data_IF_000148100032
#
_entry.id   IF_000148100032
#
_cell.length_a   1.000
_cell.length_b   1.000
_cell.length_c   1.000
_cell.angle_alpha   90.00
_cell.angle_beta   90.00
_cell.angle_gamma   90.00
#
_symmetry.space_group_name_H-M   'P 1'
#
loop_
_entity.id
_entity.type
_entity.pdbx_description
1 polymer ?
#
# COMPACT_ATOMS: atom_id res chain seq x y z
N UNK A 1 -19.39 -25.24 46.89
CA UNK A 1 -18.02 -25.82 46.57
C UNK A 1 -17.58 -25.57 45.38
N UNK A 2 -17.65 -24.86 44.09
CA UNK A 2 -16.66 -24.87 43.10
C UNK A 2 -17.26 -25.33 41.32
N UNK A 3 -16.87 -24.69 40.58
CA UNK A 3 -17.08 -25.16 39.06
C UNK A 3 -18.35 -24.83 38.30
N UNK A 4 -18.59 -24.27 37.47
CA UNK A 4 -17.73 -23.56 36.15
C UNK A 4 -18.62 -22.61 35.19
N UNK A 5 -17.82 -21.41 35.82
CA UNK A 5 -17.99 -20.33 34.87
C UNK A 5 -16.69 -19.74 33.64
N UNK A 6 -17.08 -20.21 32.51
CA UNK A 6 -16.02 -19.88 31.34
C UNK A 6 -17.21 -19.54 30.27
N UNK A 7 -17.03 -18.42 29.63
CA UNK A 7 -16.53 -17.37 29.61
C UNK A 7 -15.91 -16.64 28.31
N UNK A 8 -17.04 -16.08 27.10
CA UNK A 8 -16.47 -15.75 26.22
C UNK A 8 -16.00 -14.39 26.23
N UNK A 9 -14.79 -14.32 25.65
CA UNK A 9 -14.30 -12.91 25.28
C UNK A 9 -13.00 -13.20 24.41
N UNK A 10 -13.26 -12.32 22.88
CA UNK A 10 -12.46 -11.94 22.00
C UNK A 10 -11.43 -11.18 22.39
N UNK A 11 -10.05 -11.61 21.65
CA UNK A 11 -8.84 -10.63 22.41
C UNK A 11 -8.21 -10.47 21.01
N UNK A 12 -8.45 -9.05 20.26
CA UNK A 12 -8.10 -8.02 19.89
C UNK A 12 -6.37 -8.17 19.79
N UNK A 13 -5.73 -8.36 18.61
CA UNK A 13 -4.28 -7.73 17.98
C UNK A 13 -4.41 -6.41 17.82
N UNK A 14 -4.33 -5.74 18.48
CA UNK A 14 -4.22 -4.34 18.21
C UNK A 14 -2.75 -4.11 17.60
N UNK A 15 -2.64 -3.94 16.20
CA UNK A 15 -1.35 -3.45 15.81
C UNK A 15 -1.29 -1.82 15.63
N UNK A 16 -0.48 -1.47 16.53
CA UNK A 16 -0.71 0.28 16.65
C UNK A 16 0.23 0.37 15.49
N UNK A 17 0.42 1.78 15.10
CA UNK A 17 0.46 2.70 14.11
C UNK A 17 1.74 2.71 14.74
N UNK A 18 3.22 1.86 13.95
CA UNK A 18 4.38 2.59 14.36
C UNK A 18 4.51 4.09 13.76
N UNK A 19 4.44 4.95 14.60
CA UNK A 19 4.75 6.23 14.16
C UNK A 19 6.25 6.77 13.68
N UNK A 20 7.03 6.19 12.56
CA UNK A 20 8.29 6.17 12.81
C UNK A 20 8.54 7.93 11.94
N UNK A 21 7.63 8.83 12.78
CA UNK A 21 7.98 10.04 12.48
C UNK A 21 9.11 10.40 13.57
N UNK A 22 10.76 10.75 12.77
CA UNK A 22 11.43 12.64 13.31
C UNK A 22 12.51 11.66 12.26
N UNK A 23 13.15 11.04 11.58
CA UNK A 23 14.33 11.35 10.96
C UNK A 23 14.32 11.22 9.43
N UNK A 24 13.16 11.19 8.92
CA UNK A 24 13.17 11.41 7.41
C UNK A 24 13.53 13.11 6.84
N UNK A 25 13.06 13.90 7.40
CA UNK A 25 13.02 15.12 7.59
C UNK A 25 13.78 15.79 6.65
N UNK A 26 15.44 15.55 7.28
CA UNK A 26 16.65 16.62 6.36
C UNK A 26 16.80 15.91 5.14
N UNK A 27 16.68 14.75 4.84
CA UNK A 27 17.29 14.19 3.86
C UNK A 27 16.28 14.22 2.07
N UNK A 28 14.43 14.85 2.73
CA UNK A 28 13.72 14.40 1.66
C UNK A 28 13.79 16.56 1.14
N UNK A 29 14.52 17.11 1.84
CA UNK A 29 14.38 18.13 0.84
C UNK A 29 14.52 18.79 -0.35
N UNK A 30 15.59 17.67 -0.91
CA UNK A 30 15.64 18.10 -1.87
C UNK A 30 15.69 17.22 -3.37
N UNK A 31 14.79 15.90 -3.22
CA UNK A 31 14.28 15.17 -4.23
C UNK A 31 12.79 15.18 -4.51
N UNK A 32 12.76 16.47 -5.69
CA UNK A 32 11.98 16.75 -6.66
C UNK A 32 10.34 16.73 -6.37
N UNK A 33 9.78 17.87 -6.57
CA UNK A 33 8.11 18.12 -7.19
C UNK A 33 6.83 17.28 -5.83
N UNK A 34 6.91 18.57 -4.93
CA UNK A 34 6.16 17.93 -3.56
C UNK A 34 4.76 18.27 -4.31
N UNK A 35 4.23 17.93 -5.15
CA UNK A 35 2.91 17.78 -5.04
C UNK A 35 2.15 16.13 -5.74
N UNK A 36 2.56 15.47 -5.73
CA UNK A 36 2.60 13.98 -6.15
C UNK A 36 2.83 13.08 -5.46
N UNK A 37 2.01 11.27 -5.74
CA UNK A 37 2.73 10.32 -4.87
C UNK A 37 3.92 10.17 -5.49
N UNK A 38 4.78 10.00 -4.57
CA UNK A 38 6.23 9.23 -5.47
C UNK A 38 6.51 7.60 -4.48
N UNK A 39 7.32 6.76 -5.28
CA UNK A 39 8.13 5.79 -4.41
C UNK A 39 9.64 6.57 -4.16
N UNK A 40 9.79 6.38 -2.83
CA UNK A 40 11.10 6.56 -2.56
C UNK A 40 11.80 5.61 -3.25
N UNK A 41 13.33 5.87 -3.76
CA UNK A 41 14.55 4.93 -4.75
C UNK A 41 14.72 4.45 -3.77
N UNK A 42 15.41 5.12 -2.33
CA UNK A 42 16.10 4.25 -1.39
C UNK A 42 15.93 3.50 -0.45
N UNK A 43 14.61 3.75 -0.14
CA UNK A 43 13.50 3.49 0.92
C UNK A 43 12.13 2.70 0.21
N UNK A 44 11.74 1.30 1.01
CA UNK A 44 10.64 0.58 0.77
C UNK A 44 9.41 1.67 1.37
N UNK A 45 9.21 3.27 0.80
CA UNK A 45 8.47 3.73 1.23
C UNK A 45 7.37 4.81 0.15
N UNK A 46 6.05 4.96 0.26
CA UNK A 46 5.36 5.73 -0.47
C UNK A 46 5.07 6.75 -0.05
N UNK A 47 5.69 8.05 -0.48
CA UNK A 47 5.57 9.40 -0.20
C UNK A 47 4.02 10.17 -0.77
N UNK A 48 3.14 10.78 0.03
CA UNK A 48 1.86 11.51 -0.29
C UNK A 48 2.17 12.54 -0.58
N UNK A 49 1.90 13.40 -1.75
CA UNK A 49 1.48 14.65 -1.58
C UNK A 49 1.82 15.84 -1.05
N UNK A 50 0.89 15.36 0.46
CA UNK A 50 1.11 15.86 1.59
C UNK A 50 2.20 15.42 2.78
N UNK A 51 3.92 14.45 1.78
CA UNK A 51 4.46 14.72 2.69
C UNK A 51 4.01 13.27 3.83
N UNK A 52 3.33 12.67 3.46
CA UNK A 52 2.68 11.36 4.46
C UNK A 52 4.01 10.85 3.94
N UNK A 53 4.53 10.08 4.66
CA UNK A 53 5.45 8.55 4.40
C UNK A 53 4.90 7.38 4.62
N UNK A 54 4.44 6.30 4.14
CA UNK A 54 4.08 5.31 4.17
C UNK A 54 4.82 4.08 4.54
N UNK A 55 5.34 3.19 5.11
CA UNK A 55 6.37 2.42 4.64
C UNK A 55 6.00 0.99 4.00
N UNK A 56 6.22 0.53 3.16
CA UNK A 56 5.80 -0.59 2.16
C UNK A 56 6.64 -1.73 2.32
N UNK A 57 5.72 -2.57 2.59
CA UNK A 57 5.96 -4.26 2.27
C UNK A 57 7.11 -4.59 0.87
N UNK A 58 7.69 -5.05 0.95
CA UNK A 58 8.18 -5.74 -0.79
C UNK A 58 7.30 -6.01 -1.17
N UNK A 59 6.12 -6.95 -1.13
CA UNK A 59 4.89 -7.01 -2.28
C UNK A 59 4.57 -6.04 -2.34
N UNK A 60 4.23 -4.86 -1.54
CA UNK A 60 3.43 -3.68 -1.90
C UNK A 60 4.19 -2.92 -2.40
N UNK A 61 5.60 -2.75 -2.22
CA UNK A 61 6.81 -1.49 -3.12
C UNK A 61 6.50 -2.01 -4.53
N UNK A 62 6.54 -3.39 -4.82
CA UNK A 62 6.44 -3.98 -6.31
C UNK A 62 4.93 -3.44 -6.77
N UNK A 63 4.43 -4.25 -6.39
CA UNK A 63 2.88 -3.43 -7.30
C UNK A 63 2.88 -2.53 -7.58
N UNK A 64 2.97 -1.37 -6.60
CA UNK A 64 3.19 -0.04 -7.00
C UNK A 64 4.17 0.57 -7.61
N UNK A 65 5.23 0.20 -7.69
CA UNK A 65 6.37 -0.13 -8.87
C UNK A 65 6.00 0.52 -10.10
N UNK A 66 5.04 -1.01 -10.65
CA UNK A 66 4.92 -1.22 -11.57
C UNK A 66 3.54 -0.32 -11.89
N UNK A 67 2.21 -0.35 -11.05
CA UNK A 67 1.18 0.53 -11.45
C UNK A 67 1.46 2.16 -11.58
N UNK A 68 2.77 2.49 -10.75
CA UNK A 68 3.12 3.77 -11.05
C UNK A 68 3.81 4.02 -12.35
N UNK A 69 4.82 2.92 -12.67
CA UNK A 69 5.42 3.21 -14.18
C UNK A 69 4.45 3.14 -15.16
N UNK A 70 3.67 2.70 -15.18
CA UNK A 70 2.36 2.73 -15.77
C UNK A 70 1.82 4.08 -16.17
N UNK A 71 1.94 4.93 -15.16
CA UNK A 71 1.56 6.50 -15.15
C UNK A 71 0.31 6.62 -15.56
N UNK A 72 -0.65 6.06 -14.80
CA UNK A 72 -2.13 6.18 -14.58
C UNK A 72 -2.90 4.94 -15.65
N UNK A 73 -2.00 4.49 -16.70
CA UNK A 73 -2.54 2.94 -17.00
C UNK A 73 -3.09 1.72 -16.28
N UNK A 74 -4.28 1.37 -16.41
CA UNK A 74 -4.43 -0.04 -15.99
C UNK A 74 -3.20 -0.79 -16.25
N UNK A 75 -2.76 -1.28 -15.14
CA UNK A 75 -2.48 -2.90 -14.90
C UNK A 75 -2.69 -3.45 -14.66
N UNK A 76 -2.66 -5.07 -15.77
CA UNK A 76 -3.36 -5.87 -15.94
C UNK A 76 -2.96 -7.26 -14.44
N UNK A 77 -4.15 -8.13 -14.07
CA UNK A 77 -3.88 -8.53 -13.15
C UNK A 77 -2.81 -9.71 -13.06
N UNK A 78 -2.62 -10.34 -14.51
CA UNK A 78 -1.46 -10.88 -14.16
C UNK A 78 0.03 -10.37 -14.61
N UNK A 79 0.38 -8.95 -14.82
CA UNK A 79 1.47 -8.42 -15.01
C UNK A 79 1.88 -7.86 -13.67
N UNK A 80 0.76 -7.82 -12.50
CA UNK A 80 1.01 -7.24 -11.07
C UNK A 80 1.14 -9.12 -10.46
N UNK A 81 0.68 -10.23 -10.73
CA UNK A 81 1.47 -11.27 -10.25
C UNK A 81 2.95 -11.38 -11.11
N UNK A 82 2.83 -11.33 -12.05
CA UNK A 82 4.37 -11.63 -12.71
C UNK A 82 5.20 -10.93 -11.76
N UNK A 83 5.30 -9.31 -11.17
CA UNK A 83 5.93 -8.99 -10.35
C UNK A 83 6.29 -9.48 -9.04
N UNK A 84 5.08 -10.39 -8.41
CA UNK A 84 5.34 -10.78 -7.05
C UNK A 84 5.53 -11.85 -7.01
N UNK A 85 5.65 -12.65 -7.74
CA UNK A 85 5.87 -14.32 -7.70
C UNK A 85 6.75 -14.66 -9.50
N UNK A 86 7.81 -15.17 -9.16
CA UNK A 86 8.49 -15.87 -10.51
C UNK A 86 7.24 -16.83 -11.31
N UNK A 87 6.64 -17.13 -10.68
CA UNK A 87 5.34 -18.38 -11.34
C UNK A 87 4.22 -17.76 -11.10
N UNK A 88 3.57 -17.56 -11.72
CA UNK A 88 2.21 -16.42 -11.92
C UNK A 88 0.99 -17.48 -11.78
N UNK A 89 1.02 -19.15 -12.51
CA UNK A 89 0.26 -19.64 -12.61
C UNK A 89 -0.40 -20.43 -11.38
N UNK A 90 1.03 -20.28 -10.22
CA UNK A 90 0.87 -21.22 -8.90
C UNK A 90 0.46 -20.05 -8.14
N UNK A 91 0.30 -18.64 -8.35
CA UNK A 91 0.01 -17.56 -8.02
C UNK A 91 -1.78 -17.00 -7.76
N UNK A 92 -1.88 -17.24 -6.30
CA UNK A 92 -3.50 -17.28 -5.78
C UNK A 92 -4.14 -15.74 -6.08
N UNK A 93 -4.80 -15.97 -7.42
CA UNK A 93 -5.34 -14.19 -7.81
C UNK A 93 -6.60 -13.41 -6.26
N UNK A 94 -6.67 -14.41 -5.26
CA UNK A 94 -7.10 -13.48 -4.06
C UNK A 94 -6.11 -12.96 -3.12
N UNK A 95 -4.66 -13.25 -3.19
CA UNK A 95 -3.05 -13.13 -2.87
C UNK A 95 -3.26 -11.62 -3.31
N UNK A 96 -3.35 -11.38 -4.42
CA UNK A 96 -3.30 -9.62 -5.23
C UNK A 96 -4.72 -9.04 -4.45
N UNK A 97 -5.44 -9.63 -4.63
CA UNK A 97 -7.12 -8.45 -3.94
C UNK A 97 -6.79 -8.37 -2.53
N UNK A 98 -6.31 -8.81 -1.82
CA UNK A 98 -5.78 -8.90 -0.60
C UNK A 98 -4.92 -8.36 -0.20
N UNK A 99 -3.59 -8.03 -1.54
CA UNK A 99 -2.81 -7.47 -1.13
C UNK A 99 -3.11 -5.81 -1.11
N UNK A 100 -4.18 -5.66 -2.62
CA UNK A 100 -4.40 -4.18 -2.46
C UNK A 100 -5.10 -3.62 -1.59
N UNK A 101 -6.20 -4.77 -0.93
CA UNK A 101 -7.00 -4.30 -0.18
C UNK A 101 -6.18 -3.55 1.14
N UNK A 102 -5.12 -4.46 1.69
CA UNK A 102 -4.47 -4.07 2.61
C UNK A 102 -3.55 -2.83 2.36
N UNK A 103 -3.24 -2.35 1.24
CA UNK A 103 -2.48 -1.07 0.38
C UNK A 103 -3.39 -0.25 0.48
N UNK A 104 -4.72 -0.32 0.26
CA UNK A 104 -5.48 0.41 0.21
C UNK A 104 -5.99 1.47 1.72
N UNK A 105 -6.29 -0.17 2.87
CA UNK A 105 -6.27 0.59 4.13
C UNK A 105 -5.49 1.40 4.48
N UNK A 106 -4.07 0.76 4.50
CA UNK A 106 -3.03 1.21 5.16
C UNK A 106 -2.70 2.53 4.15
N UNK A 107 -2.99 2.89 3.08
CA UNK A 107 -2.55 4.21 2.86
C UNK A 107 -4.01 5.12 3.46
N UNK A 108 -5.30 4.96 3.49
CA UNK A 108 -6.02 5.40 3.84
C UNK A 108 -6.20 6.05 5.71
N UNK A 109 -5.09 4.74 6.23
CA UNK A 109 -5.10 5.11 8.12
C UNK A 109 -3.71 6.07 8.11
N UNK A 110 -3.51 6.40 6.72
CA UNK A 110 -1.79 7.22 7.18
C UNK A 110 -2.44 8.54 6.52
N UNK A 111 -3.09 8.49 5.48
CA UNK A 111 -3.58 9.40 5.24
C UNK A 111 -5.19 9.84 5.07
N UNK A 112 -5.65 11.12 5.09
CA UNK A 112 -7.05 11.43 5.86
C UNK A 112 -7.68 11.48 4.40
N UNK A 113 -7.14 10.78 2.96
CA UNK A 113 -7.17 10.97 1.73
C UNK A 113 -7.82 9.87 0.84
N UNK A 114 -8.92 9.88 0.05
CA UNK A 114 -8.77 8.80 -0.78
C UNK A 114 -8.05 7.98 -1.07
N UNK A 115 -7.37 6.82 -1.19
CA UNK A 115 -5.84 6.01 -1.43
C UNK A 115 -6.19 5.94 -3.32
N UNK A 116 -4.82 6.54 -3.53
CA UNK A 116 -5.20 6.65 -5.24
C UNK A 116 -5.08 5.31 -5.86
N UNK A 117 -5.07 4.51 -5.06
CA UNK A 117 -5.47 2.92 -5.55
C UNK A 117 -6.49 2.26 -6.32
N UNK A 118 -6.49 2.83 -7.61
CA UNK A 118 -8.12 2.75 -8.57
C UNK A 118 -7.99 1.13 -8.75
N UNK A 119 -9.33 0.65 -9.37
CA UNK A 119 -9.60 -0.51 -9.92
C UNK A 119 -10.26 0.05 -10.96
N UNK A 120 -9.92 -0.75 -12.41
CA UNK A 120 -10.15 -1.05 -13.71
C UNK A 120 -10.86 -1.88 -13.92
N UNK A 121 -12.28 -1.45 -14.01
CA UNK A 121 -13.23 -3.13 -14.10
C UNK A 121 -12.71 -3.87 -15.32
N UNK A 122 -12.56 -5.01 -15.51
CA UNK A 122 -11.70 -5.76 -16.38
C UNK A 122 -10.88 -5.68 -17.14
N UNK A 123 -10.18 -4.47 -16.49
CA UNK A 123 -8.53 -4.28 -16.71
C UNK A 123 -7.55 -4.28 -15.76
N UNK A 124 -8.04 -4.29 -14.61
CA UNK A 124 -6.83 -4.37 -13.48
C UNK A 124 -7.06 -3.44 -12.44
N UNK A 125 -5.64 -3.00 -12.49
CA UNK A 125 -5.62 -1.86 -11.59
C UNK A 125 -4.25 -0.75 -11.68
N UNK A 126 -4.78 0.42 -11.43
CA UNK A 126 -3.74 1.58 -11.72
C UNK A 126 -3.80 2.71 -10.11
N UNK A 127 -2.68 2.93 -10.28
CA UNK A 127 -2.51 4.49 -9.21
C UNK A 127 -2.33 5.56 -10.05
N UNK A 128 -2.97 6.78 -9.14
CA UNK A 128 -3.48 7.60 -9.79
C UNK A 128 -1.79 9.15 -8.81
N UNK A 129 -1.19 9.09 -9.52
CA UNK A 129 -0.02 9.75 -9.01
C UNK A 129 -0.35 11.26 -8.51
N UNK A 130 -1.44 11.88 -9.78
CA UNK A 130 -1.33 13.31 -9.80
C UNK A 130 -2.98 13.43 -9.32
N UNK A 131 -3.50 12.64 -8.51
CA UNK A 131 -4.68 13.12 -7.32
C UNK A 131 -4.93 13.82 -7.26
N UNK A 132 -4.93 15.28 -7.50
CA UNK A 132 -5.06 16.38 -6.47
C UNK A 132 -6.47 16.33 -6.15
N UNK A 133 -6.84 16.57 -4.76
CA UNK A 133 -8.14 16.70 -4.41
C UNK A 133 -8.39 17.84 -3.64
#
# INVERSE_FOLDING_TARGET
>A
MNAKERGAASRSLRKGPGVAVLEADLAQRQASGGDRWHLDAHARRLVSPKRVVISLSMPERRVLDTLMAAAGAPVGREALIAVLADDVYDFDPHRLDMLIHRLRRKIGEHTSEPPPLLTARGKGFLFDVERQY
#
